data_IF_717837710703
#
_entry.id   IF_717837710703
#
_cell.length_a   1.000
_cell.length_b   1.000
_cell.length_c   1.000
_cell.angle_alpha   90.00
_cell.angle_beta   90.00
_cell.angle_gamma   90.00
#
_symmetry.space_group_name_H-M   'P 1'
#
loop_
_entity.id
_entity.type
_entity.pdbx_description
1 polymer ?
#
# COMPACT_ATOMS: atom_id res chain seq x y z
N UNK A 1 -13.50 -4.12 -11.54
CA UNK A 1 -13.38 -5.63 -10.15
C UNK A 1 -13.14 -5.03 -9.28
N UNK A 2 -14.29 -4.74 -8.23
CA UNK A 2 -13.66 -4.36 -6.66
C UNK A 2 -13.46 -5.31 -6.50
N UNK A 3 -12.60 -5.48 -5.23
CA UNK A 3 -12.55 -6.62 -4.13
C UNK A 3 -13.27 -6.70 -3.34
N UNK A 4 -13.61 -7.89 -2.81
CA UNK A 4 -14.14 -8.05 -1.84
C UNK A 4 -14.01 -7.09 -0.50
N UNK A 5 -14.65 -7.06 0.58
CA UNK A 5 -14.61 -6.67 2.27
C UNK A 5 -14.04 -7.18 2.72
N UNK A 6 -13.44 -8.69 2.24
CA UNK A 6 -13.16 -9.84 2.78
C UNK A 6 -11.08 -9.74 2.35
N UNK A 7 -11.00 -8.75 1.65
CA UNK A 7 -9.56 -8.76 0.46
C UNK A 7 -9.27 -7.50 1.21
N UNK A 8 -9.80 -6.35 1.91
CA UNK A 8 -9.50 -5.60 2.54
C UNK A 8 -9.21 -5.68 3.54
N UNK A 9 -10.01 -6.68 5.03
CA UNK A 9 -9.86 -7.12 6.34
C UNK A 9 -8.20 -7.73 5.48
N UNK A 10 -8.19 -8.54 5.03
CA UNK A 10 -6.77 -9.68 4.91
C UNK A 10 -5.71 -8.16 4.48
N UNK A 11 -5.32 -7.47 3.54
CA UNK A 11 -4.54 -6.36 3.65
C UNK A 11 -4.24 -5.55 4.83
N UNK A 12 -5.12 -5.37 5.62
CA UNK A 12 -5.08 -4.62 6.60
C UNK A 12 -3.98 -5.33 7.82
N UNK A 13 -4.93 -6.65 7.69
CA UNK A 13 -4.48 -7.68 8.94
C UNK A 13 -2.94 -8.10 8.62
N UNK A 14 -2.33 -8.08 7.17
CA UNK A 14 -1.04 -8.29 6.59
C UNK A 14 -0.26 -7.02 6.90
N UNK A 15 -1.07 -6.19 6.90
CA UNK A 15 -0.30 -4.62 6.85
C UNK A 15 -0.31 -4.56 8.26
N UNK A 16 -0.83 -4.85 9.20
CA UNK A 16 -0.67 -4.28 10.65
C UNK A 16 0.36 -5.53 11.27
N UNK A 17 0.41 -6.97 10.73
CA UNK A 17 1.68 -7.88 10.66
C UNK A 17 2.97 -7.62 9.78
N UNK A 18 2.80 -7.05 8.85
CA UNK A 18 4.11 -6.10 8.74
C UNK A 18 4.88 -5.28 9.69
N UNK A 19 3.89 -4.38 10.24
CA UNK A 19 4.53 -3.47 11.02
C UNK A 19 5.38 -3.92 12.52
N UNK A 20 4.48 -5.47 12.89
CA UNK A 20 5.49 -6.12 14.05
C UNK A 20 7.05 -6.89 13.63
N UNK A 21 7.10 -7.43 12.10
CA UNK A 21 8.05 -8.08 11.52
C UNK A 21 9.03 -7.01 11.17
N UNK A 22 9.08 -5.65 11.02
CA UNK A 22 9.70 -4.15 10.45
C UNK A 22 10.17 -3.07 11.63
N UNK A 23 11.07 -3.50 12.19
CA UNK A 23 11.23 -2.44 13.27
C UNK A 23 11.80 -1.13 12.65
N UNK A 24 12.17 -1.03 10.89
CA UNK A 24 12.56 0.60 10.61
C UNK A 24 12.01 1.12 9.47
N UNK A 25 11.21 -0.03 8.48
CA UNK A 25 10.93 0.23 7.52
C UNK A 25 9.02 -0.50 7.43
N UNK A 26 8.30 0.17 7.72
CA UNK A 26 6.33 0.29 7.04
C UNK A 26 6.49 -0.16 5.66
N UNK A 27 6.35 -1.35 4.65
CA UNK A 27 6.04 -0.79 3.43
C UNK A 27 4.79 -0.69 2.44
N UNK A 28 4.35 0.70 3.22
CA UNK A 28 3.46 1.38 3.09
C UNK A 28 3.25 1.51 1.55
N UNK A 29 3.84 1.86 0.63
CA UNK A 29 3.75 2.02 -1.03
C UNK A 29 3.48 0.55 -1.46
N UNK A 30 4.49 -0.57 -1.08
CA UNK A 30 3.70 -1.64 -1.47
C UNK A 30 2.26 -2.07 -1.55
N UNK A 31 1.92 -1.76 0.02
CA UNK A 31 0.39 -1.95 -0.04
C UNK A 31 -0.35 -0.71 -0.68
N UNK A 32 0.16 0.77 -1.09
CA UNK A 32 -0.58 1.33 -1.42
C UNK A 32 -0.66 0.85 -3.12
N UNK A 33 0.52 0.22 -3.67
CA UNK A 33 0.85 -0.42 -5.32
C UNK A 33 -0.75 -1.45 -5.61
N UNK A 34 -0.40 -2.41 -4.40
CA UNK A 34 -1.42 -3.29 -4.05
C UNK A 34 -2.85 -2.84 -3.84
N UNK A 35 -2.89 -2.11 -3.36
CA UNK A 35 -4.05 -1.10 -2.90
C UNK A 35 -5.18 -0.39 -4.51
N UNK A 36 -4.21 0.22 -5.03
CA UNK A 36 -4.61 0.85 -6.43
C UNK A 36 -5.11 -0.07 -7.23
N UNK A 37 -4.23 -1.46 -7.61
CA UNK A 37 -4.76 -2.24 -8.49
C UNK A 37 -6.10 -3.47 -8.27
N UNK A 38 -6.10 -3.77 -6.85
CA UNK A 38 -7.31 -4.13 -6.04
C UNK A 38 -9.00 -3.51 -5.70
N UNK A 39 -8.25 -2.59 -4.77
CA UNK A 39 -8.81 -1.77 -4.23
C UNK A 39 -9.70 -1.06 -4.62
N UNK A 40 -10.98 0.23 -4.15
CA UNK A 40 -11.62 1.59 -4.96
C UNK A 40 -10.83 2.40 -4.42
N UNK A 41 -10.81 3.50 -4.15
CA UNK A 41 -9.82 4.61 -3.62
C UNK A 41 -10.38 5.26 -2.21
N UNK A 42 -11.14 4.87 -2.10
CA UNK A 42 -11.68 4.76 -0.25
C UNK A 42 -11.53 3.91 0.58
N UNK A 43 -11.54 2.34 -0.14
CA UNK A 43 -10.79 1.45 0.43
C UNK A 43 -9.44 1.47 0.76
N UNK A 44 -8.56 2.04 -0.21
CA UNK A 44 -7.28 2.02 -0.47
C UNK A 44 -6.73 2.69 0.61
N UNK A 45 -7.88 4.44 1.01
CA UNK A 45 -7.19 5.17 1.93
C UNK A 45 -7.94 4.60 3.30
N UNK A 46 -8.42 3.79 3.65
CA UNK A 46 -8.93 3.16 4.79
C UNK A 46 -7.96 2.46 5.11
N UNK A 47 -7.48 1.19 3.99
CA UNK A 47 -6.62 0.29 4.30
C UNK A 47 -5.07 0.78 5.00
N UNK A 48 -4.64 1.98 3.99
CA UNK A 48 -3.81 2.53 4.47
C UNK A 48 -3.09 3.19 5.72
N UNK A 49 -4.57 3.85 5.73
CA UNK A 49 -4.49 4.69 7.18
C UNK A 49 -4.53 3.83 8.42
N UNK A 50 -5.26 3.03 8.33
CA UNK A 50 -5.04 1.64 9.55
C UNK A 50 -3.74 1.19 9.96
N UNK A 51 -3.07 0.67 8.69
CA UNK A 51 -1.86 0.06 8.58
C UNK A 51 -0.86 0.91 9.59
N UNK A 52 -0.87 2.37 8.79
CA UNK A 52 -0.25 3.56 9.65
C UNK A 52 -0.63 3.88 10.82
N UNK A 53 -2.04 3.88 11.36
CA UNK A 53 -2.38 4.23 13.04
C UNK A 53 -1.61 2.92 13.20
N UNK A 54 -1.65 1.49 12.96
CA UNK A 54 -1.29 0.15 13.96
C UNK A 54 0.35 0.57 14.19
N UNK A 55 1.05 1.21 12.93
CA UNK A 55 2.29 1.60 12.67
C UNK A 55 2.57 2.47 13.77
N UNK A 56 1.76 3.67 13.89
CA UNK A 56 2.28 4.42 15.31
C UNK A 56 1.79 4.17 16.52
N UNK A 57 0.86 3.35 16.87
CA UNK A 57 0.44 2.92 18.16
C UNK A 57 1.67 1.80 18.37
N UNK A 58 1.82 0.66 17.65
CA UNK A 58 3.48 0.23 17.78
C UNK A 58 4.52 1.22 18.09
N UNK A 59 5.02 2.50 17.54
CA UNK A 59 5.99 3.07 17.59
C UNK A 59 5.87 3.82 18.66
N UNK A 60 4.88 4.43 19.21
CA UNK A 60 4.43 5.13 20.85
C UNK A 60 4.28 4.22 21.74
N UNK A 61 3.56 3.17 21.50
CA UNK A 61 3.44 2.56 23.08
C UNK A 61 4.47 1.77 23.14
N UNK A 62 4.90 0.65 21.90
CA UNK A 62 5.62 -0.51 22.42
C UNK A 62 7.27 -0.39 22.60
N UNK A 63 7.60 0.52 20.65
CA UNK A 63 9.23 0.48 20.58
C UNK A 63 9.56 2.07 21.38
N UNK A 64 8.35 2.77 22.29
CA UNK A 64 9.05 3.72 23.22
C UNK A 64 9.32 5.11 22.11
N UNK A 65 8.69 5.41 20.93
CA UNK A 65 9.42 6.31 20.48
C UNK A 65 8.52 7.44 21.23
N UNK A 66 9.59 8.75 21.22
CA UNK A 66 9.58 10.11 22.16
C UNK A 66 7.78 10.83 21.42
N UNK A 67 8.13 11.12 22.18
CA UNK A 67 6.31 12.25 22.16
C UNK A 67 6.27 13.33 21.74
N UNK A 68 7.54 13.40 21.32
CA UNK A 68 7.78 15.00 19.97
C UNK A 68 7.33 15.39 19.06
N UNK A 69 6.98 16.63 18.59
CA UNK A 69 6.40 17.58 17.73
C UNK A 69 7.36 16.48 15.96
N UNK A 70 8.69 16.36 16.21
CA UNK A 70 9.46 15.79 15.10
C UNK A 70 8.59 14.65 14.78
N UNK A 71 8.75 13.26 15.67
CA UNK A 71 8.36 12.19 15.63
C UNK A 71 6.67 12.06 15.17
N UNK A 72 6.12 12.75 15.70
CA UNK A 72 4.64 13.21 15.35
C UNK A 72 4.87 13.58 13.79
N UNK A 73 5.65 14.61 13.34
CA UNK A 73 5.19 15.42 12.17
C UNK A 73 6.25 14.57 10.90
N UNK A 74 7.04 13.56 11.26
CA UNK A 74 7.61 12.17 10.63
C UNK A 74 6.53 11.34 10.33
N UNK A 75 5.55 11.13 11.38
CA UNK A 75 4.47 10.00 11.12
C UNK A 75 3.22 10.56 10.15
N UNK A 76 2.78 11.84 10.43
CA UNK A 76 2.41 12.66 9.25
C UNK A 76 2.78 12.39 8.22
N UNK A 77 4.35 13.08 8.00
CA UNK A 77 4.57 12.98 6.77
C UNK A 77 4.40 11.70 6.16
N UNK A 78 4.47 10.40 6.99
CA UNK A 78 4.87 9.25 6.31
C UNK A 78 3.65 8.95 5.70
N UNK A 79 2.38 9.39 6.23
CA UNK A 79 1.07 8.95 6.00
C UNK A 79 0.54 9.62 4.71
N UNK A 80 0.96 10.97 4.55
CA UNK A 80 0.84 11.62 3.47
C UNK A 80 1.68 11.28 2.04
N UNK A 81 2.20 11.03 2.39
CA UNK A 81 3.38 10.13 1.09
C UNK A 81 2.51 8.98 0.74
N UNK A 82 2.06 8.38 2.18
CA UNK A 82 1.78 6.68 0.96
C UNK A 82 0.02 7.03 0.87
N UNK A 83 -0.44 7.94 1.09
CA UNK A 83 -1.87 8.51 0.38
C UNK A 83 -1.60 9.16 -1.03
N UNK A 84 -0.33 9.68 -1.18
CA UNK A 84 -0.03 10.54 -2.08
C UNK A 84 0.32 9.47 -3.59
N UNK A 85 0.89 8.85 -3.02
CA UNK A 85 1.48 7.04 -3.91
C UNK A 85 0.42 6.73 -4.15
N UNK A 86 -0.90 6.67 -3.62
CA UNK A 86 -2.09 5.82 -3.72
C UNK A 86 -2.48 6.65 -4.53
N UNK A 87 -2.96 7.83 -5.05
CA UNK A 87 -4.00 8.94 -5.48
C UNK A 87 -3.16 8.98 -6.84
N UNK A 88 -1.65 8.95 -7.07
CA UNK A 88 -0.57 9.14 -8.58
C UNK A 88 -1.49 7.73 -9.03
N UNK A 89 -1.23 6.84 -8.64
CA UNK A 89 -1.15 5.39 -8.24
C UNK A 89 -2.83 5.28 -9.21
N UNK A 90 -3.94 5.41 -8.87
CA UNK A 90 -4.60 5.47 -9.21
C UNK A 90 -4.73 6.78 -10.55
N UNK A 91 -4.22 7.51 -10.46
CA UNK A 91 -4.21 8.53 -11.95
C UNK A 91 -3.62 7.79 -13.36
N UNK A 92 -2.85 7.40 -12.65
CA UNK A 92 -1.90 6.53 -13.71
C UNK A 92 -2.35 5.42 -14.51
N UNK A 93 -3.40 4.73 -13.34
CA UNK A 93 -4.03 3.65 -14.09
C UNK A 93 -5.43 3.63 -14.72
N UNK A 94 -5.97 5.30 -14.55
CA UNK A 94 -6.94 5.60 -14.96
C UNK A 94 -6.74 6.09 -16.50
N UNK A 95 -5.19 6.58 -17.10
CA UNK A 95 -4.35 7.58 -18.06
C UNK A 95 -3.85 6.00 -19.15
N UNK A 96 -4.05 4.73 -18.16
CA UNK A 96 -3.36 3.68 -18.96
C UNK A 96 -4.58 2.69 -19.73
N UNK A 97 -3.98 2.14 -21.05
CA UNK A 97 -5.04 1.25 -21.58
C UNK A 97 -5.84 0.10 -20.71
N UNK A 98 -7.46 0.18 -21.42
CA UNK A 98 -8.24 -0.72 -20.79
C UNK A 98 -8.35 -2.29 -20.88
N UNK A 99 -6.57 -2.91 -20.99
CA UNK A 99 -6.57 -3.98 -21.34
C UNK A 99 -7.26 -4.51 -20.01
N UNK A 100 -7.70 -5.74 -20.56
CA UNK A 100 -8.48 -6.88 -19.52
C UNK A 100 -7.40 -7.13 -18.45
N UNK A 101 -7.82 -7.86 -16.95
CA UNK A 101 -6.84 -8.30 -16.17
C UNK A 101 -6.48 -9.27 -16.51
N UNK A 102 -7.27 -10.22 -17.43
CA UNK A 102 -7.12 -11.76 -17.48
C UNK A 102 -5.59 -12.87 -17.98
N UNK A 103 -4.66 -11.68 -18.25
CA UNK A 103 -3.34 -12.09 -18.65
C UNK A 103 -2.54 -11.38 -17.36
N UNK A 104 -1.53 -12.51 -17.04
CA UNK A 104 -0.83 -12.21 -15.77
C UNK A 104 0.59 -11.42 -15.49
N UNK A 105 0.85 -10.90 -16.99
CA UNK A 105 1.48 -9.75 -17.40
C UNK A 105 0.87 -8.56 -17.30
N UNK A 106 -0.26 -8.50 -17.20
CA UNK A 106 -0.97 -7.11 -17.05
C UNK A 106 -1.14 -6.63 -16.23
N UNK A 107 -1.38 -8.03 -15.22
CA UNK A 107 -1.35 -7.48 -13.31
C UNK A 107 0.06 -7.24 -12.97
N UNK A 108 0.89 -7.92 -13.13
CA UNK A 108 2.27 -7.39 -13.02
C UNK A 108 2.37 -6.05 -13.31
N UNK A 109 2.17 -5.48 -14.22
CA UNK A 109 2.47 -4.43 -15.38
C UNK A 109 1.75 -3.08 -13.94
N UNK A 110 0.54 -3.55 -13.95
CA UNK A 110 -0.63 -3.15 -13.42
C UNK A 110 0.04 -2.69 -11.53
N UNK A 111 0.73 -3.67 -10.92
CA UNK A 111 1.28 -3.30 -9.89
C UNK A 111 2.77 -2.86 -9.56
N UNK A 112 3.73 -2.80 -10.72
CA UNK A 112 5.07 -2.44 -11.06
C UNK A 112 4.80 -1.20 -10.88
N UNK A 113 3.86 -0.23 -12.15
CA UNK A 113 4.15 0.91 -12.02
C UNK A 113 3.79 1.69 -11.39
N UNK A 114 2.86 1.58 -10.41
CA UNK A 114 2.26 2.15 -9.24
C UNK A 114 3.33 1.91 -8.14
N UNK A 115 3.66 0.90 -7.85
CA UNK A 115 5.20 1.02 -7.43
C UNK A 115 5.87 1.42 -7.36
N UNK A 116 6.43 1.22 -8.83
CA UNK A 116 8.04 2.33 -8.65
C UNK A 116 7.85 3.80 -8.78
N UNK A 117 6.63 4.44 -9.23
CA UNK A 117 6.01 5.55 -9.16
C UNK A 117 5.90 6.15 -7.92
N UNK A 118 5.26 5.77 -7.25
CA UNK A 118 4.62 5.52 -5.80
C UNK A 118 5.92 5.56 -5.04
N UNK A 119 6.63 4.64 -5.34
CA UNK A 119 7.83 4.70 -4.33
C UNK A 119 8.72 5.91 -4.35
N UNK A 120 8.80 6.64 -5.50
CA UNK A 120 9.43 7.63 -6.04
C UNK A 120 8.95 8.74 -5.58
N UNK A 121 7.70 9.02 -5.66
CA UNK A 121 6.78 10.19 -5.24
C UNK A 121 6.96 9.91 -3.63
N UNK A 122 7.19 8.95 -2.89
CA UNK A 122 7.01 9.04 -1.67
C UNK A 122 8.49 9.15 -0.93
N UNK A 123 9.33 8.93 -1.47
CA UNK A 123 11.20 9.13 -0.95
C UNK A 123 11.18 10.79 -1.50
N UNK A 124 10.25 11.20 -2.28
CA UNK A 124 10.90 12.39 -2.60
C UNK A 124 9.58 13.74 -1.86
N UNK A 125 8.85 12.99 -1.03
CA UNK A 125 8.01 13.92 0.06
C UNK A 125 9.15 13.46 0.98
N UNK A 126 9.28 12.31 1.30
CA UNK A 126 10.20 12.29 2.77
C UNK A 126 11.37 12.93 2.69
N UNK A 127 11.95 13.32 1.55
CA UNK A 127 13.35 13.82 0.99
C UNK A 127 13.14 15.27 1.61
N UNK A 128 11.97 15.74 0.84
CA UNK A 128 11.77 17.15 0.88
C UNK A 128 11.64 17.66 2.68
N UNK A 129 10.38 17.02 3.27
CA UNK A 129 10.50 17.10 4.66
C UNK A 129 11.86 16.91 5.55
N UNK A 130 12.97 16.14 4.94
CA UNK A 130 13.93 16.24 5.70
C UNK A 130 14.70 17.21 5.96
N UNK A 131 14.63 18.28 4.67
CA UNK A 131 14.80 19.70 4.72
C UNK A 131 14.18 20.80 6.24
N UNK A 132 12.94 20.53 6.50
CA UNK A 132 12.50 21.39 7.86
C UNK A 132 12.58 20.08 8.94
N UNK A 133 12.47 18.88 8.92
CA UNK A 133 12.47 17.85 10.40
C UNK A 133 13.95 17.61 10.46
N UNK A 134 14.76 17.55 9.70
CA UNK A 134 16.20 17.71 9.84
C UNK A 134 16.27 15.57 10.57
N UNK A 135 16.95 14.67 9.36
CA UNK A 135 17.23 13.59 9.74
C UNK A 135 18.35 12.85 9.73
N UNK A 136 19.45 12.05 9.68
CA UNK A 136 20.97 12.28 9.09
C UNK A 136 20.83 10.67 9.04
N UNK A 137 21.50 10.33 7.50
CA UNK A 137 21.55 9.18 7.35
C UNK A 137 20.14 8.28 6.40
N UNK A 138 19.00 8.53 6.33
CA UNK A 138 17.80 8.56 5.92
C UNK A 138 17.84 7.98 4.80
N UNK A 139 18.75 9.13 3.85
CA UNK A 139 18.76 8.43 2.14
C UNK A 139 19.94 8.18 1.48
N UNK A 140 20.47 7.29 2.00
CA UNK A 140 21.73 6.71 1.74
C UNK A 140 21.50 5.61 1.11
N UNK A 141 21.81 5.38 -0.44
CA UNK A 141 21.37 4.42 -1.09
C UNK A 141 21.28 3.29 -0.75
N UNK A 142 21.76 2.72 0.27
CA UNK A 142 21.71 1.30 0.80
C UNK A 142 20.15 1.10 1.17
N UNK A 143 20.19 2.43 2.29
CA UNK A 143 18.54 2.79 2.97
C UNK A 143 17.51 2.65 2.26
N UNK A 144 17.55 3.67 0.85
CA UNK A 144 16.71 3.31 -0.21
C UNK A 144 16.11 2.43 -1.09
N UNK A 145 17.55 1.63 -1.15
CA UNK A 145 17.76 0.08 -2.10
C UNK A 145 16.77 -0.51 -0.62
N UNK A 146 17.28 -0.97 0.48
CA UNK A 146 16.60 -1.99 0.83
C UNK A 146 14.98 -1.48 1.54
N UNK A 147 14.53 -0.28 1.01
CA UNK A 147 13.49 0.01 1.89
C UNK A 147 12.54 0.13 0.08
N UNK A 148 13.02 0.06 -0.58
CA UNK A 148 12.50 -0.76 -2.16
C UNK A 148 12.17 -2.34 -2.28
N UNK A 149 13.26 -2.95 -2.35
CA UNK A 149 13.26 -4.58 -1.74
C UNK A 149 12.33 -4.58 -1.09
N UNK A 150 11.98 -4.28 0.47
CA UNK A 150 10.84 -4.70 1.26
C UNK A 150 9.77 -4.45 0.61
N UNK A 151 9.25 -3.07 0.21
CA UNK A 151 8.38 -2.85 -0.74
C UNK A 151 7.53 -3.86 -2.05
N UNK A 152 8.99 -3.56 -2.65
CA UNK A 152 8.76 -5.14 -3.79
C UNK A 152 8.47 -6.11 -2.98
N UNK A 153 8.83 -7.45 -2.55
CA UNK A 153 9.05 -8.33 -2.12
C UNK A 153 7.16 -8.48 -1.20
N UNK A 154 6.53 -7.22 -0.50
CA UNK A 154 5.81 -7.28 0.22
C UNK A 154 4.94 -7.28 -0.79
N UNK A 155 4.72 -6.29 -2.17
CA UNK A 155 3.73 -6.56 -3.40
C UNK A 155 3.83 -7.29 -3.91
N UNK A 156 5.05 -8.42 -4.11
CA UNK A 156 5.05 -9.58 -4.93
C UNK A 156 4.01 -10.47 -4.44
N UNK A 157 4.54 -11.13 -2.89
CA UNK A 157 3.79 -11.55 -2.28
C UNK A 157 1.83 -11.62 -1.87
N UNK A 158 1.96 -10.21 -1.72
CA UNK A 158 0.38 -10.10 -1.81
C UNK A 158 -0.10 -10.10 -3.18
N UNK A 159 0.93 -9.89 -4.34
CA UNK A 159 0.17 -10.16 -5.86
C UNK A 159 -0.52 -11.75 -5.84
N UNK A 160 0.67 -12.66 -5.40
CA UNK A 160 0.34 -13.91 -5.18
C UNK A 160 -0.51 -14.29 -4.37
N UNK A 161 -0.77 -13.87 -3.15
CA UNK A 161 -2.11 -14.00 -2.19
C UNK A 161 -3.35 -13.46 -3.01
N UNK A 162 -3.48 -12.72 -4.11
CA UNK A 162 -4.45 -11.92 -4.31
C UNK A 162 -4.65 -13.00 -5.24
N UNK A 163 -3.88 -13.12 -6.06
CA UNK A 163 -3.68 -14.73 -7.54
C UNK A 163 -4.20 -15.79 -7.44
N UNK A 164 -3.90 -16.36 -6.00
CA UNK A 164 -4.19 -17.64 -5.55
C UNK A 164 -5.99 -17.48 -4.97
N UNK A 165 -6.06 -16.09 -4.52
CA UNK A 165 -7.96 -16.27 -3.84
C UNK A 165 -8.52 -15.71 -5.16
N UNK A 166 -8.76 -15.27 -6.07
CA UNK A 166 -9.01 -14.98 -7.20
C UNK A 166 -9.13 -15.73 -7.98
N UNK A 167 -8.48 -17.22 -8.61
CA UNK A 167 -8.87 -17.99 -9.03
C UNK A 167 -9.67 -18.98 -8.20
N UNK A 168 -9.59 -18.90 -6.86
CA UNK A 168 -10.22 -19.88 -5.57
C UNK A 168 -11.93 -19.40 -5.74
N UNK A 169 -12.30 -18.18 -6.56
CA UNK A 169 -13.62 -17.55 -6.67
C UNK A 169 -14.33 -16.95 -5.13
N UNK A 170 -12.86 -17.09 -3.94
CA UNK A 170 -13.34 -16.44 -2.91
C UNK A 170 -13.16 -14.99 -2.17
N UNK A 171 -12.31 -14.60 -3.54
CA UNK A 171 -12.42 -12.81 -3.30
C UNK A 171 -13.34 -12.24 -4.14
N UNK A 172 -14.33 -12.86 -5.33
CA UNK A 172 -14.87 -12.28 -5.86
C UNK A 172 -16.63 -12.76 -5.60
N UNK A 173 -16.84 -12.80 -4.27
CA UNK A 173 -17.82 -12.86 -4.16
C UNK A 173 -19.04 -11.52 -4.22
N UNK A 174 -20.06 -11.82 -5.47
CA UNK A 174 -21.27 -10.85 -5.19
C UNK A 174 -21.75 -10.52 -7.03
N UNK A 175 -21.86 -11.21 -7.68
CA UNK A 175 -22.43 -10.77 -9.08
C UNK A 175 -23.41 -11.62 -9.04
N UNK A 176 -24.07 -12.55 -8.47
CA UNK A 176 -25.14 -13.74 -8.18
C UNK A 176 -25.93 -13.96 -8.13
N UNK A 177 -26.31 -12.64 -7.44
CA UNK A 177 -27.44 -12.53 -6.92
C UNK A 177 -28.52 -11.23 -7.36
N UNK A 178 -28.54 -11.04 -8.91
CA UNK A 178 -29.55 -10.39 -8.92
C UNK A 178 -29.58 -10.78 -10.05
N UNK A 179 -30.27 -11.88 -10.82
CA UNK A 179 -31.00 -12.05 -12.02
C UNK A 179 -32.58 -12.26 -11.00
N UNK A 180 -33.29 -11.43 -11.75
CA UNK A 180 -34.96 -11.39 -11.18
C UNK A 180 -35.34 -12.26 -12.08
N UNK A 181 -35.50 -13.73 -11.84
CA UNK A 181 -36.25 -14.34 -12.52
C UNK A 181 -37.67 -14.01 -12.68
N UNK A 182 -37.90 -13.54 -13.95
CA UNK A 182 -39.02 -12.84 -14.67
C UNK A 182 -39.60 -14.13 -14.94
N UNK A 183 -40.44 -14.98 -13.94
CA UNK A 183 -42.09 -15.48 -15.36
C UNK A 183 -43.07 -14.63 -15.71
#
# INVERSE_FOLDING_TARGET
MMASRRWLLILIFLGAFSCTMNLCTVPLVGFAAIAVSTLSRRQGVICLSVIWAVNQGLGFGLRGYPLDMSTVAWGVVMLGGALFALVLGHAIQRGGSTRPLTRPANFATRVASPLLTGFLAYELILWLANFQLGTVGGFAPAVLGSVLLTNGLWALGLSLVFGVGDKSGWLLQSRRRSLPLFE
#
